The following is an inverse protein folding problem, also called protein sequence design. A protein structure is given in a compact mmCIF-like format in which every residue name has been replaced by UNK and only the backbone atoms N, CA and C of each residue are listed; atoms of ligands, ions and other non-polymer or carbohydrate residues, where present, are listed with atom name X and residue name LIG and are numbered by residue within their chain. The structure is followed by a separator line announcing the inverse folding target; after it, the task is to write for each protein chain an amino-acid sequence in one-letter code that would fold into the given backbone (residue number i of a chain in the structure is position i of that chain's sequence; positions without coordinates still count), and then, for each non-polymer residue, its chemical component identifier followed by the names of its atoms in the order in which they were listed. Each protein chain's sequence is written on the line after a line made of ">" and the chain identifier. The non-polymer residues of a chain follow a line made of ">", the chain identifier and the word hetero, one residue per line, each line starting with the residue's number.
data_IF_325190875415
#
_entry.id   IF_325190875415
#
_cell.length_a   1.000
_cell.length_b   1.000
_cell.length_c   1.000
_cell.angle_alpha   90.00
_cell.angle_beta   90.00
_cell.angle_gamma   90.00
#
_symmetry.space_group_name_H-M   'P 1'
#
loop_
_entity.id
_entity.type
_entity.pdbx_description
1 polymer ?
#
# COMPACT_ATOMS: atom_id res chain seq x y z
N UNK A 1 13.99 11.61 -3.26
CA UNK A 1 13.42 10.88 -2.64
C UNK A 1 12.45 10.22 -2.89
N UNK A 2 12.69 8.61 -2.28
CA UNK A 2 11.95 7.20 -2.50
C UNK A 2 11.05 7.43 -2.53
N UNK A 3 10.24 6.37 -3.20
CA UNK A 3 8.82 6.59 -3.27
C UNK A 3 8.07 5.58 -2.40
N UNK A 4 6.96 5.78 -1.79
CA UNK A 4 6.49 4.74 -0.68
C UNK A 4 6.33 3.46 -1.54
N UNK A 5 6.71 2.54 -0.88
CA UNK A 5 6.90 1.15 -1.26
C UNK A 5 6.24 0.48 -0.63
N UNK A 6 5.69 0.27 0.53
CA UNK A 6 5.23 -0.25 1.46
C UNK A 6 4.27 0.78 2.89
N UNK A 7 3.02 0.61 2.94
CA UNK A 7 2.36 0.52 4.41
C UNK A 7 2.36 -1.07 5.34
N UNK A 8 3.39 -0.30 6.38
CA UNK A 8 3.42 -1.54 7.59
C UNK A 8 2.24 -1.28 8.46
N UNK A 9 1.55 -2.20 8.93
CA UNK A 9 0.83 -2.40 10.26
C UNK A 9 1.71 -3.13 11.13
N UNK A 10 1.51 -2.05 12.55
CA UNK A 10 1.89 -2.29 14.05
C UNK A 10 1.16 -2.84 14.64
N UNK A 11 1.89 -2.97 15.74
CA UNK A 11 0.85 -2.67 17.18
C UNK A 11 1.13 -0.99 17.97
N UNK A 12 -0.33 -0.95 17.96
CA UNK A 12 -0.44 0.57 18.10
C UNK A 12 0.05 1.52 19.69
N UNK A 13 1.40 2.37 19.37
CA UNK A 13 1.92 3.01 20.91
C UNK A 13 3.56 2.11 20.65
N UNK A 14 3.56 1.19 19.21
CA UNK A 14 4.63 0.51 19.14
C UNK A 14 5.77 1.08 17.95
N UNK A 15 4.98 2.28 17.39
CA UNK A 15 5.59 2.33 15.93
C UNK A 15 7.07 3.06 16.08
N UNK A 16 7.75 3.73 17.19
CA UNK A 16 8.85 3.93 17.00
C UNK A 16 10.23 2.92 17.19
N UNK A 17 9.37 2.06 17.82
CA UNK A 17 10.27 0.60 18.30
C UNK A 17 10.38 0.12 16.95
N UNK A 18 8.73 -0.55 16.37
CA UNK A 18 9.02 -1.36 14.67
C UNK A 18 9.53 -0.60 13.74
N UNK A 19 10.02 1.00 13.88
CA UNK A 19 10.29 1.84 12.87
C UNK A 19 12.18 1.48 13.49
N UNK A 20 12.29 1.30 14.18
CA UNK A 20 13.72 0.95 14.97
C UNK A 20 14.09 -0.68 14.21
N UNK A 21 13.24 -1.46 14.17
CA UNK A 21 13.49 -3.07 13.96
C UNK A 21 13.47 -3.00 12.15
N UNK A 22 12.76 -2.60 11.74
CA UNK A 22 12.63 -2.55 10.25
C UNK A 22 13.64 -1.56 9.70
N UNK A 23 14.08 -0.35 10.07
CA UNK A 23 15.39 0.24 9.69
C UNK A 23 16.52 -0.85 9.96
N UNK A 24 17.14 -0.89 10.60
CA UNK A 24 18.13 -2.28 11.24
C UNK A 24 17.86 -3.28 10.17
N UNK A 25 17.06 -3.88 9.67
CA UNK A 25 16.99 -4.85 9.20
C UNK A 25 17.43 -4.89 7.42
N UNK A 26 17.09 -3.24 7.02
CA UNK A 26 17.00 -2.55 5.66
C UNK A 26 18.21 -1.62 5.98
N UNK A 27 18.89 -1.04 6.75
CA UNK A 27 19.90 -0.42 6.55
C UNK A 27 20.88 -0.93 6.05
N UNK A 28 21.81 -2.09 6.10
CA UNK A 28 22.06 -2.91 5.88
C UNK A 28 22.42 -3.09 4.14
N UNK A 29 21.17 -2.97 3.94
CA UNK A 29 20.65 -3.00 1.78
C UNK A 29 20.41 -1.79 1.11
N UNK A 30 19.85 -1.02 2.36
CA UNK A 30 19.76 0.51 1.73
C UNK A 30 20.08 1.56 3.03
N UNK A 31 20.89 2.61 2.80
CA UNK A 31 21.07 3.22 3.81
C UNK A 31 20.48 4.64 4.02
N UNK A 32 20.04 4.81 3.08
CA UNK A 32 18.89 5.60 2.72
C UNK A 32 17.30 4.99 2.95
N UNK A 33 17.29 3.94 3.57
CA UNK A 33 15.97 3.60 4.23
C UNK A 33 14.74 4.08 5.18
N UNK A 34 13.73 5.13 4.86
CA UNK A 34 13.17 5.99 5.60
C UNK A 34 11.64 5.18 6.35
N UNK A 35 11.67 4.87 7.43
CA UNK A 35 10.69 4.39 8.04
C UNK A 35 9.63 5.64 8.60
N UNK A 36 9.13 6.42 8.11
CA UNK A 36 7.78 7.30 8.39
C UNK A 36 6.77 6.64 9.13
N UNK A 37 6.64 7.77 10.51
CA UNK A 37 5.46 7.44 11.47
C UNK A 37 3.92 8.01 10.28
N UNK A 38 3.17 7.39 9.69
CA UNK A 38 1.76 8.37 9.11
C UNK A 38 0.70 8.86 10.62
N UNK A 39 0.07 10.02 10.18
CA UNK A 39 -0.95 10.29 11.16
C UNK A 39 -1.78 9.37 11.58
N UNK A 40 -1.49 8.44 11.68
CA UNK A 40 -2.74 7.32 11.91
C UNK A 40 -1.97 6.56 12.64
N UNK A 41 -2.08 6.28 14.10
CA UNK A 41 -1.44 5.09 14.86
C UNK A 41 -1.41 3.81 14.29
N UNK A 42 -0.57 3.27 14.61
CA UNK A 42 -0.01 1.53 14.22
C UNK A 42 0.32 1.42 12.79
N UNK A 43 0.25 2.47 12.00
CA UNK A 43 0.85 2.44 10.49
C UNK A 43 2.42 3.03 10.42
N UNK A 44 2.92 2.77 9.93
CA UNK A 44 4.10 2.84 9.26
C UNK A 44 4.28 3.20 7.85
N UNK A 45 5.14 4.23 7.03
CA UNK A 45 5.27 4.40 5.81
C UNK A 45 6.90 3.85 5.28
N UNK A 46 6.81 3.01 4.37
CA UNK A 46 8.23 2.44 4.17
C UNK A 46 8.47 3.11 3.15
N UNK A 47 9.89 3.99 2.92
CA UNK A 47 10.80 4.38 1.97
C UNK A 47 11.74 4.01 1.66
N UNK A 48 11.99 3.05 0.12
CA UNK A 48 13.11 2.49 0.04
C UNK A 48 13.32 2.17 -1.32
N UNK A 49 14.66 1.96 -1.83
CA UNK A 49 14.92 2.01 -3.05
C UNK A 49 14.89 0.07 -3.14
N UNK A 50 15.01 -0.99 -2.66
CA UNK A 50 14.16 -1.90 -2.23
C UNK A 50 13.30 -2.27 -3.35
N UNK A 51 13.18 -3.27 -4.15
CA UNK A 51 12.16 -4.36 -4.59
C UNK A 51 11.42 -4.66 -3.33
N UNK A 52 9.76 -4.71 -3.53
CA UNK A 52 8.89 -5.21 -2.72
C UNK A 52 9.12 -6.79 -2.33
N UNK A 53 9.68 -7.10 -2.72
CA UNK A 53 9.98 -8.54 -2.72
C UNK A 53 10.96 -8.78 -2.03
N UNK A 54 12.43 -8.24 -2.15
CA UNK A 54 13.37 -8.01 -1.29
C UNK A 54 13.29 -7.58 0.13
N UNK A 55 12.29 -6.37 0.12
CA UNK A 55 11.54 -6.00 1.80
C UNK A 55 11.09 -7.38 2.22
N UNK A 56 10.07 -7.52 1.76
CA UNK A 56 9.19 -8.48 2.51
C UNK A 56 10.13 -10.12 2.97
N UNK A 57 11.21 -10.29 1.80
CA UNK A 57 12.10 -11.33 2.21
C UNK A 57 13.30 -10.77 3.41
N UNK A 58 13.67 -9.65 3.60
CA UNK A 58 14.80 -9.33 4.73
C UNK A 58 13.66 -9.31 6.02
N UNK A 59 12.38 -8.52 5.51
CA UNK A 59 11.53 -8.51 7.10
C UNK A 59 11.20 -9.94 7.97
N UNK A 60 10.85 -10.63 6.70
CA UNK A 60 10.68 -12.19 7.04
C UNK A 60 11.85 -12.93 8.31
N UNK A 61 13.03 -12.79 7.29
CA UNK A 61 14.51 -13.51 8.16
C UNK A 61 14.54 -12.48 9.68
N UNK A 62 13.98 -11.55 9.36
CA UNK A 62 14.08 -10.76 10.93
C UNK A 62 12.98 -11.37 11.97
N UNK A 63 13.45 -11.75 12.88
CA UNK A 63 12.10 -11.12 14.09
C UNK A 63 11.62 -10.08 14.96
N UNK A 64 10.42 -9.38 13.69
CA UNK A 64 10.17 -8.36 14.05
C UNK A 64 8.96 -8.41 14.68
N UNK A 65 8.50 -8.02 15.98
CA UNK A 65 8.17 -8.69 17.77
C UNK A 65 6.60 -7.70 17.46
N UNK A 66 6.87 -6.23 16.36
CA UNK A 66 5.82 -5.37 16.57
C UNK A 66 5.30 -5.58 15.22
N UNK A 67 5.52 -5.79 13.83
CA UNK A 67 5.35 -6.05 13.00
C UNK A 67 3.72 -6.68 12.95
N UNK A 68 2.32 -6.26 12.12
CA UNK A 68 1.46 -7.51 11.72
C UNK A 68 1.26 -7.36 10.25
N UNK A 69 1.56 -6.87 9.58
CA UNK A 69 1.05 -6.84 8.10
C UNK A 69 2.34 -6.04 7.34
N UNK A 70 2.83 -6.34 5.78
CA UNK A 70 3.60 -5.15 4.94
C UNK A 70 2.13 -5.72 4.29
N UNK A 71 1.89 -4.35 3.77
CA UNK A 71 0.95 -3.82 2.60
C UNK A 71 1.96 -3.34 1.30
N UNK A 72 1.89 -4.25 0.31
CA UNK A 72 2.57 -3.29 -1.12
C UNK A 72 1.62 -2.04 -1.16
N UNK A 73 2.44 -1.11 -1.93
CA UNK A 73 1.68 0.16 -2.59
C UNK A 73 2.25 -0.29 -4.25
N UNK A 74 2.14 -0.46 -5.00
CA UNK A 74 1.81 -0.09 -6.33
C UNK A 74 1.34 1.52 -7.06
N UNK A 75 0.72 2.23 -6.63
CA UNK A 75 0.64 3.92 -6.76
C UNK A 75 -0.03 4.17 -5.35
N UNK A 76 0.56 5.66 -5.88
CA UNK A 76 -0.27 6.70 -5.12
C UNK A 76 -0.45 7.85 -5.97
N UNK A 77 -1.81 8.51 -5.24
CA UNK A 77 -2.57 9.38 -6.06
C UNK A 77 -3.04 10.48 -5.12
N UNK A 78 -3.06 11.50 -6.21
CA UNK A 78 -3.43 12.63 -5.28
C UNK A 78 -5.24 12.52 -4.51
N UNK A 79 -5.14 13.47 -3.61
CA UNK A 79 -5.84 13.33 -3.03
C UNK A 79 -7.28 14.53 -3.37
N UNK A 80 -7.59 14.38 -5.11
CA UNK A 80 -8.38 15.18 -5.69
C UNK A 80 -8.92 13.92 -6.63
N UNK A 81 -10.96 14.57 -6.81
CA UNK A 81 -11.64 13.43 -7.50
C UNK A 81 -11.46 13.04 -8.57
N UNK A 82 -10.86 14.04 -9.48
CA UNK A 82 -10.81 13.73 -10.88
C UNK A 82 -9.76 13.19 -10.98
N UNK A 83 -8.42 13.79 -10.55
CA UNK A 83 -7.00 13.74 -10.34
C UNK A 83 -6.83 11.49 -9.83
N UNK A 84 -7.68 11.30 -8.98
CA UNK A 84 -7.72 10.32 -7.96
C UNK A 84 -8.25 8.93 -9.45
N UNK A 85 -9.30 9.19 -9.57
CA UNK A 85 -9.99 8.93 -10.59
C UNK A 85 -9.66 8.15 -11.86
N UNK A 86 -8.55 9.62 -12.51
CA UNK A 86 -7.77 8.89 -13.64
C UNK A 86 -6.80 8.37 -13.03
N UNK A 87 -5.68 8.62 -12.08
CA UNK A 87 -4.84 7.83 -11.61
C UNK A 87 -5.45 6.09 -11.27
N UNK A 88 -6.07 5.28 -10.50
CA UNK A 88 -6.90 5.06 -10.85
C UNK A 88 -7.44 3.85 -11.65
N UNK A 89 -7.96 4.69 -13.09
CA UNK A 89 -8.25 4.24 -13.60
C UNK A 89 -6.69 3.76 -14.88
N UNK A 90 -5.63 4.44 -15.08
CA UNK A 90 -4.54 4.68 -15.69
C UNK A 90 -4.14 3.24 -15.01
N UNK A 91 -3.63 2.95 -13.51
CA UNK A 91 -3.45 1.89 -12.83
C UNK A 91 -4.19 0.42 -13.29
N UNK A 92 -5.54 0.88 -13.32
CA UNK A 92 -6.15 -0.69 -13.40
C UNK A 92 -6.14 -1.17 -15.56
N UNK A 93 -5.82 -0.40 -15.70
CA UNK A 93 -5.39 -0.31 -17.20
C UNK A 93 -4.23 -0.96 -17.40
N UNK A 94 -3.33 -0.59 -16.21
CA UNK A 94 -1.79 -1.82 -16.95
C UNK A 94 -1.63 -2.67 -15.46
N UNK A 95 -2.85 -3.05 -15.31
CA UNK A 95 -3.14 -4.76 -14.75
C UNK A 95 -3.43 -5.22 -15.75
N UNK A 96 -2.87 -6.65 -15.83
CA UNK A 96 -3.73 -7.62 -16.70
C UNK A 96 -4.09 -8.48 -15.60
N UNK A 97 -5.12 -8.05 -14.73
CA UNK A 97 -5.86 -8.61 -13.85
C UNK A 97 -7.30 -9.10 -14.13
N UNK A 98 -7.82 -10.09 -13.82
CA UNK A 98 -8.97 -10.68 -14.80
C UNK A 98 -10.23 -10.98 -13.59
N UNK A 99 -9.53 -11.35 -12.58
CA UNK A 99 -10.19 -11.74 -11.42
C UNK A 99 -9.60 -10.79 -10.20
N UNK A 100 -10.37 -10.29 -9.06
CA UNK A 100 -10.08 -9.44 -8.13
C UNK A 100 -11.12 -9.02 -7.07
N UNK A 101 -10.80 -9.25 -5.90
CA UNK A 101 -10.92 -8.61 -4.83
C UNK A 101 -10.98 -7.59 -4.02
N UNK A 102 -11.60 -6.49 -4.31
CA UNK A 102 -11.67 -4.89 -3.55
C UNK A 102 -12.16 -4.99 -2.57
N UNK A 103 -11.08 -4.17 -1.19
CA UNK A 103 -11.19 -4.23 -0.17
C UNK A 103 -10.84 -2.62 -0.14
N UNK A 104 -11.73 -1.68 0.14
CA UNK A 104 -11.23 -0.45 0.78
C UNK A 104 -11.60 0.05 1.62
N UNK A 105 -9.82 0.17 2.07
CA UNK A 105 -9.97 0.83 4.01
C UNK A 105 -10.15 2.27 3.86
N UNK A 106 -10.83 2.90 4.51
CA UNK A 106 -11.00 4.39 4.64
C UNK A 106 -10.65 4.90 5.79
N UNK A 107 -10.02 5.77 5.44
CA UNK A 107 -9.60 7.22 6.32
C UNK A 107 -9.63 8.38 5.62
N UNK A 108 -10.83 9.17 6.82
CA UNK A 108 -10.56 10.63 6.39
C UNK A 108 -11.55 11.20 5.40
N UNK A 109 -11.43 12.09 4.51
CA UNK A 109 -12.06 12.45 3.42
C UNK A 109 -12.46 11.39 2.42
N UNK A 110 -12.13 10.54 2.05
CA UNK A 110 -11.91 9.17 0.96
C UNK A 110 -13.43 9.01 0.98
N UNK A 111 -13.95 8.94 2.16
CA UNK A 111 -15.60 8.69 1.92
C UNK A 111 -16.39 9.30 0.89
N UNK A 112 -15.92 10.46 0.85
CA UNK A 112 -17.41 11.31 -0.40
C UNK A 112 -16.81 10.72 -1.84
N UNK A 113 -15.97 9.85 -2.32
CA UNK A 113 -15.40 9.47 -3.35
C UNK A 113 -16.10 7.77 -3.65
N UNK A 114 -16.34 7.45 -2.50
CA UNK A 114 -15.99 5.98 -2.67
C UNK A 114 -16.96 5.04 -3.69
N UNK A 115 -18.34 5.85 -3.50
CA UNK A 115 -19.53 5.17 -4.54
C UNK A 115 -18.92 5.28 -5.86
N UNK A 116 -18.51 6.46 -6.21
CA UNK A 116 -17.48 6.62 -7.77
C UNK A 116 -16.38 5.42 -7.61
N UNK A 117 -15.20 5.49 -6.91
CA UNK A 117 -14.33 4.74 -6.84
C UNK A 117 -14.74 3.00 -6.82
N UNK A 118 -15.84 2.64 -6.24
CA UNK A 118 -16.57 1.47 -6.29
C UNK A 118 -17.04 1.42 -7.90
N UNK A 119 -17.96 2.08 -7.91
CA UNK A 119 -18.42 1.97 -9.75
C UNK A 119 -17.44 1.74 -11.09
N UNK A 120 -15.88 2.65 -10.84
CA UNK A 120 -14.89 2.52 -11.79
C UNK A 120 -14.42 1.06 -11.66
N UNK A 121 -14.38 0.64 -10.13
CA UNK A 121 -13.43 -0.63 -10.62
C UNK A 121 -14.17 -1.51 -10.70
N UNK A 122 -15.44 -1.36 -10.81
CA UNK A 122 -16.48 -3.13 -10.77
C UNK A 122 -16.82 -2.56 -12.81
N UNK A 123 -16.92 -1.18 -13.43
CA UNK A 123 -17.49 -1.25 -14.12
C UNK A 123 -16.07 -1.68 -15.44
N UNK A 124 -14.61 -1.20 -14.60
CA UNK A 124 -13.55 -2.00 -14.98
C UNK A 124 -13.59 -3.84 -15.50
N UNK A 125 -13.37 -4.56 -14.11
CA UNK A 125 -13.87 -5.49 -14.37
C UNK A 125 -14.93 -6.15 -15.12
N UNK A 126 -15.70 -5.67 -14.78
CA UNK A 126 -17.43 -6.05 -15.61
C UNK A 126 -16.50 -5.84 -17.71
N UNK A 127 -16.46 -4.85 -17.52
CA UNK A 127 -15.32 -4.90 -19.35
C UNK A 127 -14.62 -5.74 -19.18
N UNK A 128 -13.62 -5.99 -18.52
CA UNK A 128 -12.54 -7.24 -19.01
C UNK A 128 -13.54 -8.50 -18.75
N UNK A 129 -14.33 -8.81 -17.78
CA UNK A 129 -15.16 -10.03 -17.34
C UNK A 129 -16.27 -10.63 -18.58
N UNK A 130 -15.84 -10.49 -19.41
CA UNK A 130 -16.80 -11.49 -20.52
C UNK A 130 -16.32 -13.00 -20.26
N UNK A 131 -16.64 -13.39 -19.04
CA UNK A 131 -16.56 -14.51 -18.10
C UNK A 131 -17.11 -14.42 -17.17
N UNK A 132 -18.06 -14.90 -16.17
CA UNK A 132 -18.89 -14.89 -15.67
C UNK A 132 -18.46 -14.52 -14.22
N UNK A 133 -19.99 -13.52 -13.43
CA UNK A 133 -19.44 -13.62 -12.32
C UNK A 133 -20.72 -14.61 -11.68
N UNK A 134 -19.97 -14.74 -10.32
CA UNK A 134 -20.55 -16.00 -9.01
C UNK A 134 -20.84 -15.33 -7.91
#
# INVERSE_FOLDING_TARGET
>A
MYSLKAIITVDYGKELRASLEIGDTLYPYDNLVKVGCSSYGGVLLLYTSLTYEDVVNLLRKSKLVYVKSITKVDICCPDDKELLMRCISEYLSSINAKVGKIKIYERGNLKKYLRDINNLIKSFYERNSRLRLY
#
